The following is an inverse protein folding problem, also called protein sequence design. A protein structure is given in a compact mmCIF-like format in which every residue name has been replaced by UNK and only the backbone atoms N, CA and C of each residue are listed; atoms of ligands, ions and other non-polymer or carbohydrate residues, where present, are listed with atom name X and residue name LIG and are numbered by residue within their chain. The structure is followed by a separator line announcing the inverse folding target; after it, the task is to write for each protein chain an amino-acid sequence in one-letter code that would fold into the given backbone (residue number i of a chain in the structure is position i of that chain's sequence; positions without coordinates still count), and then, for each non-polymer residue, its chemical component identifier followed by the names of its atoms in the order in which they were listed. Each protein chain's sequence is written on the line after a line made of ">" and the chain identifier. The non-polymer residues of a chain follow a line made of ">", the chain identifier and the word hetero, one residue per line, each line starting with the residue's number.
data_IF_861114870413
#
_entry.id   IF_861114870413
#
_cell.length_a   1.000
_cell.length_b   1.000
_cell.length_c   1.000
_cell.angle_alpha   90.00
_cell.angle_beta   90.00
_cell.angle_gamma   90.00
#
_symmetry.space_group_name_H-M   'P 1'
#
loop_
_entity.id
_entity.type
_entity.pdbx_description
1 polymer ?
#
# COMPACT_ATOMS: atom_id res chain seq x y z
N UNK A 1 -6.45 10.49 -10.59
CA UNK A 1 -6.14 10.41 -9.48
C UNK A 1 -4.71 11.02 -9.51
N UNK A 2 -3.93 11.87 -7.93
CA UNK A 2 -3.08 12.11 -7.65
C UNK A 2 -2.32 11.62 -6.18
N UNK A 3 -1.04 11.44 -6.04
CA UNK A 3 -0.75 11.33 -4.89
C UNK A 3 -0.10 12.75 -4.47
N UNK A 4 -0.44 12.87 -3.05
CA UNK A 4 -0.01 14.28 -2.58
C UNK A 4 0.85 13.69 -1.47
N UNK A 5 1.96 14.35 -1.12
CA UNK A 5 2.63 14.09 0.34
C UNK A 5 2.41 15.58 0.95
N UNK A 6 2.12 15.58 1.89
CA UNK A 6 1.34 16.85 2.76
C UNK A 6 2.56 16.88 3.94
N UNK A 7 3.44 18.10 4.10
CA UNK A 7 4.17 17.86 5.28
C UNK A 7 3.43 18.88 6.39
N UNK A 8 3.48 17.93 7.54
CA UNK A 8 3.13 18.67 8.94
C UNK A 8 4.14 18.62 9.67
N UNK A 9 3.81 19.97 10.62
CA UNK A 9 4.84 20.68 11.07
C UNK A 9 4.05 20.59 12.40
N UNK A 10 4.45 20.10 13.18
CA UNK A 10 4.04 19.79 14.99
C UNK A 10 5.71 20.71 15.57
N UNK A 11 6.07 20.38 16.78
CA UNK A 11 6.86 20.52 17.80
C UNK A 11 8.17 19.26 16.83
N UNK A 12 7.61 18.42 16.59
CA UNK A 12 8.69 17.86 15.16
C UNK A 12 7.65 17.73 13.80
N UNK A 13 8.51 17.89 12.38
CA UNK A 13 8.22 17.71 11.33
C UNK A 13 7.92 16.07 11.15
N UNK A 14 6.69 15.69 10.86
CA UNK A 14 6.32 14.50 10.10
C UNK A 14 5.81 15.35 8.35
N UNK A 15 5.91 13.95 7.89
CA UNK A 15 5.27 13.65 6.47
C UNK A 15 4.49 12.47 5.86
N UNK A 16 3.12 12.41 5.66
CA UNK A 16 2.09 11.76 5.16
C UNK A 16 1.78 11.53 3.39
N UNK A 17 2.08 10.57 2.99
CA UNK A 17 1.09 10.45 2.02
C UNK A 17 -0.06 10.52 1.31
N UNK A 18 -1.01 10.56 0.88
CA UNK A 18 -1.88 10.33 0.80
C UNK A 18 -2.59 10.77 -0.91
N UNK A 19 -3.44 9.89 -1.26
CA UNK A 19 -4.21 9.86 -2.08
C UNK A 19 -5.06 10.63 -2.41
N UNK A 20 -5.71 11.30 -3.36
CA UNK A 20 -6.47 12.54 -3.54
C UNK A 20 -6.85 13.31 -4.97
N UNK A 21 -8.10 13.54 -5.45
CA UNK A 21 -8.40 14.43 -6.97
C UNK A 21 -7.77 16.02 -6.41
N UNK A 22 -8.06 16.24 -5.35
CA UNK A 22 -7.31 17.55 -4.96
C UNK A 22 -7.31 17.99 -3.56
N UNK A 23 -5.93 19.44 -4.10
CA UNK A 23 -5.34 19.64 -2.36
C UNK A 23 -6.24 19.45 -1.20
N UNK A 24 -7.29 19.75 -1.78
CA UNK A 24 -8.32 20.40 -0.25
C UNK A 24 -8.98 19.00 0.29
N UNK A 25 -9.12 17.70 -0.63
CA UNK A 25 -9.56 16.12 -0.35
C UNK A 25 -7.94 16.12 0.40
N UNK A 26 -6.73 16.15 -0.25
CA UNK A 26 -5.40 15.51 0.49
C UNK A 26 -5.46 16.31 1.69
N UNK A 27 -5.50 17.44 2.16
CA UNK A 27 -5.71 17.86 3.69
C UNK A 27 -6.59 17.62 4.28
N UNK A 28 -8.12 16.71 4.10
CA UNK A 28 -9.05 16.28 4.22
C UNK A 28 -8.76 14.83 4.92
N UNK A 29 -8.26 14.03 4.55
CA UNK A 29 -7.31 12.50 4.54
C UNK A 29 -6.02 12.77 5.58
N UNK A 30 -5.15 13.57 5.08
CA UNK A 30 -4.19 14.09 6.17
C UNK A 30 -4.47 14.63 7.77
N UNK A 31 -5.57 14.94 7.99
CA UNK A 31 -5.97 15.35 9.06
C UNK A 31 -6.80 14.06 9.41
N UNK A 32 -7.50 13.07 8.76
CA UNK A 32 -8.16 12.30 9.29
C UNK A 32 -7.85 11.20 10.06
N UNK A 33 -6.37 10.94 9.10
CA UNK A 33 -4.84 10.09 10.03
C UNK A 33 -3.97 10.85 10.33
N UNK A 34 -4.75 11.67 11.91
CA UNK A 34 -4.20 11.64 13.03
C UNK A 34 -3.12 10.85 13.43
N UNK A 35 -1.93 10.54 13.35
CA UNK A 35 -1.11 10.17 13.94
C UNK A 35 -1.50 9.76 15.69
N UNK A 36 -2.02 8.80 15.93
CA UNK A 36 -1.78 8.46 17.53
C UNK A 36 -0.57 8.52 17.99
N UNK A 37 -0.39 9.87 18.32
CA UNK A 37 1.24 9.68 19.00
C UNK A 37 0.45 9.50 20.43
N UNK A 38 0.49 8.44 21.04
CA UNK A 38 -0.65 8.26 22.07
C UNK A 38 -0.03 8.77 23.74
N UNK A 39 1.17 9.26 23.62
CA UNK A 39 1.20 10.18 24.79
C UNK A 39 1.77 11.55 24.77
N UNK A 40 1.76 12.28 23.52
CA UNK A 40 2.13 13.48 23.31
C UNK A 40 0.89 14.39 22.74
N UNK A 41 0.50 15.73 23.27
CA UNK A 41 -0.74 16.11 22.82
C UNK A 41 0.22 17.21 21.78
N UNK A 42 0.11 16.74 20.50
CA UNK A 42 1.08 17.86 19.83
C UNK A 42 -0.35 18.53 19.07
N UNK A 43 0.12 20.30 19.11
CA UNK A 43 -0.61 20.69 18.73
C UNK A 43 -0.08 20.96 17.00
N UNK A 44 -0.97 20.67 15.56
CA UNK A 44 -0.65 20.60 14.48
C UNK A 44 -0.52 22.05 14.08
N UNK A 45 0.77 22.09 13.70
CA UNK A 45 0.99 24.26 13.49
C UNK A 45 0.70 24.71 12.35
N UNK A 46 0.86 23.76 11.20
CA UNK A 46 0.70 23.99 10.26
C UNK A 46 0.71 22.48 9.44
N UNK A 47 0.23 22.74 8.37
CA UNK A 47 0.28 21.56 6.91
C UNK A 47 0.16 22.84 5.58
N UNK A 48 1.17 21.68 4.94
CA UNK A 48 1.78 22.22 3.30
C UNK A 48 1.65 20.92 2.43
N UNK A 49 1.63 20.79 0.93
CA UNK A 49 1.87 20.16 0.05
C UNK A 49 3.71 20.01 -0.11
N UNK A 50 4.01 19.28 0.02
CA UNK A 50 5.05 19.07 0.26
C UNK A 50 5.59 18.61 -1.64
N UNK A 51 4.72 17.57 -2.02
CA UNK A 51 4.76 16.95 -3.33
C UNK A 51 3.52 16.62 -3.91
N UNK A 52 3.50 16.82 -5.47
CA UNK A 52 1.94 16.47 -5.91
C UNK A 52 2.87 15.70 -7.48
N UNK A 53 1.68 14.39 -7.54
CA UNK A 53 1.99 13.70 -8.32
C UNK A 53 1.20 13.00 -9.19
N UNK A 54 1.18 13.20 -10.66
CA UNK A 54 -0.42 11.85 -11.15
C UNK A 54 0.39 10.82 -11.64
N UNK A 55 -0.44 9.77 -10.38
CA UNK A 55 -0.81 8.31 -10.48
C UNK A 55 -1.87 7.73 -11.80
N UNK A 56 -1.49 6.76 -12.42
CA UNK A 56 -2.45 6.04 -12.84
C UNK A 56 -4.24 6.03 -12.33
N UNK A 57 -4.75 5.29 -12.77
CA UNK A 57 -6.24 4.98 -12.07
C UNK A 57 -5.34 3.75 -11.27
N UNK A 58 -6.01 3.66 -9.77
CA UNK A 58 -5.86 2.30 -9.11
C UNK A 58 -6.50 1.18 -9.54
N UNK A 59 -7.49 1.07 -10.18
CA UNK A 59 -8.17 0.23 -10.68
C UNK A 59 -7.40 -0.55 -11.73
N UNK A 60 -7.14 0.76 -12.55
CA UNK A 60 -5.80 -0.15 -13.86
C UNK A 60 -4.80 -0.75 -13.32
N UNK A 61 -4.23 -0.08 -12.53
CA UNK A 61 -3.08 -0.77 -11.96
C UNK A 61 -3.37 -2.15 -11.11
N UNK A 62 -4.30 -2.08 -10.10
CA UNK A 62 -4.62 -3.54 -9.60
C UNK A 62 -5.26 -4.65 -10.73
N UNK A 63 -5.46 -4.20 -11.70
CA UNK A 63 -5.80 -5.03 -12.97
C UNK A 63 -4.73 -5.66 -13.57
N UNK A 64 -3.03 -4.49 -13.81
CA UNK A 64 -2.38 -4.71 -14.52
C UNK A 64 -1.60 -5.64 -13.57
N UNK A 65 -1.42 -5.28 -12.04
CA UNK A 65 -0.27 -6.21 -11.02
C UNK A 65 -1.17 -7.75 -10.69
N UNK A 66 -2.75 -7.63 -11.19
CA UNK A 66 -3.02 -9.45 -10.84
C UNK A 66 -2.65 -10.01 -11.75
N UNK A 67 -2.39 -9.53 -13.26
CA UNK A 67 -2.40 -10.11 -14.19
C UNK A 67 -0.92 -10.87 -14.99
N UNK A 68 0.16 -9.89 -13.89
CA UNK A 68 1.23 -10.09 -13.97
C UNK A 68 1.64 -11.82 -12.97
N UNK A 69 0.90 -11.60 -12.06
CA UNK A 69 1.02 -12.59 -11.08
C UNK A 69 0.78 -13.59 -10.98
N UNK A 70 -0.74 -13.51 -12.46
CA UNK A 70 -1.65 -14.96 -13.05
C UNK A 70 -0.55 -15.17 -14.06
N UNK A 71 -0.28 -14.50 -14.72
CA UNK A 71 0.89 -14.75 -15.84
C UNK A 71 1.86 -15.72 -14.97
N UNK A 72 2.72 -15.41 -14.22
CA UNK A 72 4.00 -16.02 -13.62
C UNK A 72 3.48 -17.14 -13.12
N UNK A 73 2.13 -17.77 -12.38
CA UNK A 73 1.89 -18.94 -11.95
C UNK A 73 1.30 -19.56 -13.09
N UNK A 74 0.67 -19.37 -14.09
CA UNK A 74 0.40 -19.81 -15.40
C UNK A 74 1.33 -20.58 -15.91
N UNK A 75 2.67 -19.76 -16.33
CA UNK A 75 3.66 -20.53 -16.75
C UNK A 75 4.52 -21.20 -15.82
N UNK A 76 4.05 -21.91 -15.13
CA UNK A 76 4.40 -23.13 -13.94
C UNK A 76 5.71 -22.85 -13.37
N UNK A 77 5.74 -21.37 -12.59
CA UNK A 77 6.78 -20.95 -11.50
C UNK A 77 6.52 -21.39 -10.34
N UNK A 78 7.14 -22.24 -9.71
CA UNK A 78 7.10 -23.46 -8.44
C UNK A 78 7.89 -21.63 -7.75
N UNK A 79 8.20 -21.06 -7.69
CA UNK A 79 8.69 -20.19 -6.44
C UNK A 79 8.67 -18.83 -6.47
N UNK A 80 8.47 -18.17 -5.89
CA UNK A 80 8.30 -16.68 -5.07
C UNK A 80 8.15 -16.19 -6.17
N UNK A 81 7.14 -15.14 -6.41
CA UNK A 81 7.23 -13.60 -7.55
C UNK A 81 8.46 -13.14 -6.85
N UNK A 82 9.91 -12.72 -7.33
CA UNK A 82 10.81 -12.30 -6.99
C UNK A 82 10.90 -10.26 -6.84
N UNK A 83 10.98 -10.33 -5.72
CA UNK A 83 11.17 -8.85 -6.01
C UNK A 83 12.70 -8.29 -4.46
N UNK A 84 13.35 -6.69 -4.65
CA UNK A 84 13.86 -6.60 -4.68
C UNK A 84 14.14 -6.86 -3.23
N UNK A 85 13.01 -6.20 -2.28
CA UNK A 85 12.57 -6.02 -1.12
C UNK A 85 11.19 -6.36 -1.12
N UNK A 86 10.34 -7.02 -0.73
CA UNK A 86 8.94 -7.21 -0.03
C UNK A 86 8.48 -5.95 0.65
N UNK A 87 7.22 -5.58 0.11
CA UNK A 87 7.08 -4.49 1.02
C UNK A 87 6.04 -4.67 2.79
N UNK A 88 6.44 -3.99 3.37
CA UNK A 88 5.87 -4.23 4.50
C UNK A 88 4.16 -3.20 4.18
N UNK A 89 3.34 -4.13 4.55
CA UNK A 89 2.01 -3.84 4.81
C UNK A 89 1.03 -3.85 6.11
N UNK A 90 0.21 -2.83 6.20
CA UNK A 90 -0.12 -2.47 7.97
C UNK A 90 -1.42 -3.74 7.28
N UNK A 91 -1.63 -4.14 8.55
CA UNK A 91 -2.99 -5.40 8.54
C UNK A 91 -3.60 -4.89 10.02
N UNK A 92 -5.08 -5.75 9.97
CA UNK A 92 -5.67 -5.27 11.21
C UNK A 92 -5.68 -6.57 11.98
N UNK A 93 -5.45 -6.57 13.13
CA UNK A 93 -5.63 -7.93 13.57
C UNK A 93 -6.73 -8.26 15.38
N UNK A 94 -7.29 -8.94 15.91
CA UNK A 94 -8.44 -8.83 17.01
C UNK A 94 -7.50 -9.21 17.71
N UNK A 95 -7.04 -7.97 19.05
CA UNK A 95 -6.37 -8.58 20.57
C UNK A 95 -7.19 -9.60 21.18
N UNK A 96 -8.73 -9.37 21.14
CA UNK A 96 -9.22 -9.94 22.54
C UNK A 96 -10.33 -8.73 22.87
N UNK A 97 -9.87 -7.38 23.03
CA UNK A 97 -10.42 -6.79 22.87
C UNK A 97 -11.04 -5.97 21.77
N UNK A 98 -9.97 -5.41 20.75
CA UNK A 98 -10.22 -4.30 19.92
C UNK A 98 -9.18 -4.89 18.78
N UNK A 99 -9.36 -4.09 17.68
CA UNK A 99 -8.63 -4.36 16.58
C UNK A 99 -7.66 -2.98 16.16
N UNK A 100 -6.58 -4.18 16.50
CA UNK A 100 -4.91 -3.60 16.69
C UNK A 100 -4.33 -3.64 14.69
N UNK A 101 -3.75 -2.28 14.41
CA UNK A 101 -2.91 -2.18 13.20
C UNK A 101 -1.72 -3.18 13.52
N UNK A 102 -1.27 -3.86 12.50
CA UNK A 102 0.13 -4.53 12.87
C UNK A 102 0.67 -4.36 11.23
N UNK A 103 2.38 -3.94 11.51
CA UNK A 103 2.90 -4.18 10.45
C UNK A 103 3.56 -5.31 10.26
N UNK A 104 3.12 -5.85 8.82
CA UNK A 104 3.49 -7.08 8.54
C UNK A 104 4.67 -7.28 6.97
N UNK A 105 5.51 -7.85 6.85
CA UNK A 105 6.28 -7.99 5.78
C UNK A 105 5.21 -8.92 5.01
N UNK A 106 5.30 -8.59 3.47
CA UNK A 106 4.66 -9.75 2.34
C UNK A 106 5.81 -10.66 1.94
N UNK A 107 5.49 -11.98 2.23
CA UNK A 107 6.10 -12.59 2.08
C UNK A 107 6.22 -13.35 0.33
N UNK A 108 5.07 -13.48 -0.08
CA UNK A 108 4.83 -14.00 -1.13
C UNK A 108 3.48 -13.13 -2.00
N UNK A 109 3.44 -13.29 -3.34
CA UNK A 109 2.10 -12.59 -4.17
C UNK A 109 2.13 -14.17 -4.82
N UNK A 110 -0.01 -13.93 -5.12
CA UNK A 110 -0.38 -15.22 -5.86
C UNK A 110 -2.13 -14.51 -6.13
N UNK A 111 -2.32 -15.39 -7.26
CA UNK A 111 -3.32 -15.28 -8.04
C UNK A 111 -4.58 -15.71 -7.32
N UNK A 112 -5.53 -15.09 -6.29
CA UNK A 112 -6.83 -16.19 -6.36
C UNK A 112 -7.85 -15.64 -7.63
N UNK A 113 -8.57 -17.16 -7.74
CA UNK A 113 -9.85 -17.06 -9.08
C UNK A 113 -10.81 -16.37 -8.12
N UNK A 114 -11.39 -16.22 -7.16
CA UNK A 114 -12.59 -15.46 -6.55
C UNK A 114 -11.94 -14.57 -5.90
N UNK A 115 -10.62 -13.97 -5.58
CA UNK A 115 -10.48 -12.84 -4.54
C UNK A 115 -8.89 -11.84 -5.28
N UNK A 116 -8.49 -12.38 -6.57
CA UNK A 116 -7.80 -11.48 -7.55
C UNK A 116 -6.46 -12.02 -6.76
N UNK A 117 -6.09 -10.30 -6.59
CA UNK A 117 -4.45 -10.67 -6.25
C UNK A 117 -4.22 -11.08 -4.58
N UNK A 118 -4.00 -11.71 -3.93
CA UNK A 118 -3.34 -12.18 -2.71
C UNK A 118 -1.84 -11.89 -2.20
N UNK A 119 -1.51 -11.81 -0.81
CA UNK A 119 -0.58 -11.73 -0.35
C UNK A 119 -0.15 -12.76 0.95
N UNK A 120 0.83 -13.74 0.78
CA UNK A 120 1.45 -13.96 2.56
C UNK A 120 2.14 -13.00 2.94
N UNK A 121 1.97 -13.36 4.39
CA UNK A 121 2.19 -12.67 5.53
C UNK A 121 2.92 -13.54 5.95
N UNK A 122 3.62 -13.06 7.16
CA UNK A 122 4.35 -13.63 8.08
C UNK A 122 3.34 -15.04 8.93
N UNK A 123 3.85 -15.98 9.34
CA UNK A 123 2.86 -17.11 9.71
C UNK A 123 1.71 -17.90 8.74
N UNK A 124 1.72 -17.81 7.80
CA UNK A 124 0.62 -17.83 6.76
C UNK A 124 0.03 -17.27 6.72
N UNK A 125 -0.53 -16.07 7.17
CA UNK A 125 -1.70 -15.36 7.05
C UNK A 125 -1.73 -14.87 5.64
N UNK A 126 -2.92 -14.61 5.03
CA UNK A 126 -2.79 -14.20 3.76
C UNK A 126 -4.31 -12.86 3.89
N UNK A 127 -3.92 -11.74 3.05
CA UNK A 127 -4.39 -10.79 2.79
C UNK A 127 -4.56 -10.69 1.69
N UNK A 128 -5.86 -9.69 1.04
CA UNK A 128 -6.24 -9.67 -0.44
C UNK A 128 -5.98 -8.11 -0.44
N UNK A 129 -5.20 -7.57 -1.32
CA UNK A 129 -5.20 -6.51 -1.46
C UNK A 129 -5.71 -5.26 -1.21
N UNK A 130 -6.95 -5.31 -2.11
CA UNK A 130 -8.43 -4.54 -1.82
C UNK A 130 -8.52 -4.33 0.11
N UNK A 131 -7.91 -5.05 0.97
CA UNK A 131 -8.21 -5.14 2.24
C UNK A 131 -7.38 -3.92 2.94
N UNK A 132 -6.14 -3.82 1.90
CA UNK A 132 -4.92 -2.39 1.94
C UNK A 132 -5.74 -1.25 1.91
N UNK A 133 -4.77 -0.05 3.06
CA UNK A 133 -5.04 1.26 2.01
C UNK A 133 -4.53 1.36 0.95
N UNK A 134 -5.41 2.40 0.20
CA UNK A 134 -4.87 2.99 -1.09
C UNK A 134 -3.51 3.07 -1.46
N UNK A 135 -3.30 3.60 -0.66
CA UNK A 135 -1.63 3.98 -0.83
C UNK A 135 -0.73 2.72 -1.18
N UNK A 136 -1.06 2.06 -0.14
CA UNK A 136 -0.04 0.40 0.14
C UNK A 136 -0.39 -0.25 -1.23
N UNK A 137 -1.87 -0.51 -1.15
CA UNK A 137 -2.20 -0.89 -2.53
C UNK A 137 -1.59 -0.27 -3.91
N UNK A 138 -1.60 0.90 -4.07
CA UNK A 138 -0.40 1.81 -5.25
C UNK A 138 0.71 1.43 -4.95
N UNK A 139 1.61 1.17 -3.65
CA UNK A 139 3.17 0.95 -3.58
C UNK A 139 3.30 -0.49 -4.61
N UNK A 140 2.57 -1.71 -3.63
CA UNK A 140 2.21 -3.11 -4.29
C UNK A 140 1.89 -3.14 -5.57
N UNK A 141 0.80 -2.58 -6.32
CA UNK A 141 0.93 -2.90 -7.74
C UNK A 141 2.21 -1.90 -8.28
N UNK A 142 2.74 -1.27 -7.79
CA UNK A 142 3.50 -0.20 -8.97
C UNK A 142 4.91 -0.84 -8.37
N UNK A 143 5.29 -2.00 -7.42
CA UNK A 143 6.36 -2.86 -7.27
C UNK A 143 6.28 -4.26 -8.31
N UNK A 144 5.08 -4.64 -8.30
CA UNK A 144 4.58 -5.71 -8.83
C UNK A 144 4.79 -5.61 -10.57
N UNK A 145 4.50 -4.49 -10.90
CA UNK A 145 4.60 -4.35 -12.59
C UNK A 145 6.13 -4.10 -12.77
N UNK A 146 6.95 -3.56 -12.38
CA UNK A 146 8.14 -2.80 -11.95
C UNK A 146 8.49 -4.22 -12.27
N UNK A 147 8.88 -5.46 -10.86
CA UNK A 147 9.79 -6.70 -11.43
C UNK A 147 9.20 -7.78 -12.22
N UNK A 148 7.99 -7.28 -12.88
CA UNK A 148 7.47 -7.90 -14.06
C UNK A 148 8.75 -8.85 -14.90
N UNK A 149 9.21 -7.85 -15.48
CA UNK A 149 10.38 -8.30 -16.65
C UNK A 149 11.29 -9.16 -15.88
N UNK A 150 12.00 -9.01 -14.66
CA UNK A 150 12.60 -9.43 -13.95
C UNK A 150 12.50 -10.67 -13.51
N UNK A 151 10.66 -11.30 -13.81
CA UNK A 151 10.25 -12.39 -13.32
C UNK A 151 10.06 -13.05 -14.88
N UNK A 152 9.78 -12.70 -15.59
CA UNK A 152 10.06 -13.57 -17.22
C UNK A 152 8.97 -13.08 -17.96
N UNK A 153 8.24 -11.81 -17.08
CA UNK A 153 6.62 -11.41 -17.46
C UNK A 153 7.10 -10.46 -18.59
N UNK A 154 5.95 -10.49 -19.82
CA UNK A 154 6.28 -9.11 -20.34
C UNK A 154 4.95 -8.71 -20.27
N UNK A 155 4.85 -7.14 -19.96
CA UNK A 155 3.01 -6.59 -20.52
C UNK A 155 2.99 -6.02 -21.65
#
# INVERSE_FOLDING_TARGET
>A
MKKFTIIQNFTAVTSIEVLAETREEAFQKARENDLELSDYSFELDSAEIGREEDVPDLKELINKASEVIKRYEEEGNNSCFSVPTYPTITTQSWNGDEFIEQRNIVEDFYYDSDKALMMYVGEGFEVELDELPEIEQLGVCELIIREASNNGITL
#
